data_IF_217791095611
#
_entry.id   IF_217791095611
#
_cell.length_a   1.000
_cell.length_b   1.000
_cell.length_c   1.000
_cell.angle_alpha   90.00
_cell.angle_beta   90.00
_cell.angle_gamma   90.00
#
_symmetry.space_group_name_H-M   'P 1'
#
loop_
_entity.id
_entity.type
_entity.pdbx_description
1 polymer ?
#
# COMPACT_ATOMS: atom_id res chain seq x y z
N UNK A 1 2.55 -17.03 -10.29
CA UNK A 1 2.88 -17.18 -9.00
C UNK A 1 2.93 -15.81 -8.96
N UNK A 2 1.96 -15.38 -7.90
CA UNK A 2 1.10 -13.72 -7.47
C UNK A 2 2.19 -14.06 -6.14
N UNK A 3 3.08 -12.95 -5.86
CA UNK A 3 3.17 -12.68 -4.55
C UNK A 3 2.25 -12.86 -3.31
N UNK A 4 2.47 -13.76 -2.43
CA UNK A 4 1.49 -14.17 -1.24
C UNK A 4 1.31 -12.09 -0.10
N UNK A 5 0.43 -11.15 -0.42
CA UNK A 5 0.29 -9.84 0.30
C UNK A 5 -0.30 -10.44 1.60
N UNK A 6 0.17 -9.79 2.48
CA UNK A 6 -0.77 -10.00 4.04
C UNK A 6 -0.74 -8.70 4.40
N UNK A 7 -1.82 -8.32 4.62
CA UNK A 7 -2.13 -6.79 4.74
C UNK A 7 -1.84 -6.28 5.78
N UNK A 8 -1.70 -7.17 6.96
CA UNK A 8 -2.03 -6.52 8.48
C UNK A 8 -0.23 -6.12 8.58
N UNK A 9 1.20 -6.44 7.59
CA UNK A 9 2.09 -6.21 7.51
C UNK A 9 2.67 -4.79 6.95
N UNK A 10 1.61 -4.58 6.40
CA UNK A 10 2.03 -2.61 5.92
C UNK A 10 1.21 -1.48 6.63
N UNK A 11 1.58 -0.49 6.40
CA UNK A 11 0.89 0.62 6.74
C UNK A 11 0.95 1.53 5.35
N UNK A 12 -0.04 2.55 5.39
CA UNK A 12 0.54 3.78 4.28
C UNK A 12 0.76 5.06 4.97
N UNK A 13 1.54 5.70 5.39
CA UNK A 13 1.48 7.08 5.31
C UNK A 13 1.71 8.09 4.41
N UNK A 14 1.20 8.85 5.06
CA UNK A 14 0.68 10.19 3.34
C UNK A 14 0.72 11.14 3.96
N UNK A 15 0.83 12.45 3.12
CA UNK A 15 0.78 13.75 3.27
C UNK A 15 2.07 14.48 4.38
N UNK A 16 3.05 13.90 4.13
CA UNK A 16 4.42 14.17 5.33
C UNK A 16 5.62 14.43 4.65
N UNK A 17 6.67 15.11 5.02
CA UNK A 17 7.96 15.81 4.18
C UNK A 17 8.67 14.94 4.23
N UNK A 18 8.92 14.32 5.78
CA UNK A 18 9.71 13.51 7.04
C UNK A 18 9.17 12.32 7.20
N UNK A 19 10.29 11.38 6.92
CA UNK A 19 9.77 10.09 7.04
C UNK A 19 10.18 9.52 8.70
N UNK A 20 10.44 10.34 9.24
CA UNK A 20 10.77 10.11 10.49
C UNK A 20 10.28 11.18 11.41
N UNK A 21 9.21 11.50 10.86
CA UNK A 21 7.49 12.13 11.49
C UNK A 21 6.70 10.72 12.49
N UNK A 22 6.80 10.91 13.38
CA UNK A 22 5.78 9.94 14.36
C UNK A 22 4.65 10.51 14.40
N UNK A 23 3.98 10.69 13.54
CA UNK A 23 2.64 11.38 13.48
C UNK A 23 1.23 10.02 12.74
N UNK A 24 0.56 9.75 13.99
CA UNK A 24 -0.46 8.74 13.43
C UNK A 24 -1.70 9.44 12.90
N UNK A 25 -2.00 10.47 12.79
CA UNK A 25 -2.85 11.01 11.76
C UNK A 25 -2.68 10.99 10.50
N UNK A 26 -1.51 10.81 10.17
CA UNK A 26 -1.21 10.26 8.38
C UNK A 26 -1.03 8.87 8.72
N UNK A 27 -0.82 8.38 8.75
CA UNK A 27 -0.99 6.71 8.98
C UNK A 27 -2.59 5.89 8.68
N UNK A 28 -2.57 5.20 7.72
CA UNK A 28 -3.55 4.52 7.12
C UNK A 28 -3.72 2.75 7.11
N UNK A 29 -4.66 2.51 7.66
CA UNK A 29 -4.67 0.97 7.36
C UNK A 29 -5.36 0.66 6.28
N UNK A 30 -3.82 -0.23 5.51
CA UNK A 30 -4.59 -0.91 3.85
C UNK A 30 -5.79 -1.72 3.89
N UNK A 31 -6.94 -1.65 3.20
CA UNK A 31 -8.48 -2.37 3.46
C UNK A 31 -7.67 -3.56 2.12
N UNK A 32 -6.93 -3.10 1.02
CA UNK A 32 -6.86 -4.30 0.00
C UNK A 32 -5.50 -3.56 -0.60
N UNK A 33 -4.74 -4.89 -1.37
CA UNK A 33 -3.90 -4.13 -2.47
C UNK A 33 -4.34 -5.24 -3.54
N UNK A 34 -4.23 -4.55 -4.58
CA UNK A 34 -4.76 -5.28 -5.79
C UNK A 34 -3.65 -5.22 -6.92
N UNK A 35 -2.90 -6.28 -7.17
CA UNK A 35 -2.25 -6.38 -8.32
C UNK A 35 -2.58 -6.24 -9.71
N UNK A 36 -2.07 -5.51 -10.34
CA UNK A 36 -2.26 -5.53 -11.73
C UNK A 36 -2.30 -7.21 -12.77
N UNK A 37 -3.75 -7.33 -13.03
CA UNK A 37 -3.90 -8.73 -13.87
C UNK A 37 -2.89 -9.46 -14.52
N UNK A 38 -2.08 -9.02 -15.24
CA UNK A 38 -1.35 -9.50 -16.27
C UNK A 38 0.63 -8.96 -15.59
N UNK A 39 0.27 -8.84 -14.11
CA UNK A 39 1.67 -8.98 -13.48
C UNK A 39 2.58 -9.58 -13.61
N UNK A 40 3.74 -9.60 -14.11
CA UNK A 40 5.35 -10.66 -14.40
C UNK A 40 5.88 -10.04 -13.30
N UNK A 41 6.78 -11.22 -12.59
CA UNK A 41 7.42 -10.79 -11.50
C UNK A 41 8.46 -10.52 -12.10
N UNK A 42 9.78 -10.36 -11.64
CA UNK A 42 11.66 -10.65 -11.76
C UNK A 42 11.57 -11.51 -12.69
N UNK A 43 12.40 -11.76 -13.64
CA UNK A 43 13.20 -10.51 -14.20
C UNK A 43 12.87 -9.77 -15.73
N UNK A 44 11.27 -9.48 -15.66
CA UNK A 44 10.81 -8.84 -17.12
C UNK A 44 9.81 -7.76 -16.19
N UNK A 45 9.55 -7.62 -14.78
CA UNK A 45 8.65 -6.58 -14.26
C UNK A 45 7.78 -6.31 -15.31
N UNK A 46 6.61 -6.97 -15.84
CA UNK A 46 6.09 -6.29 -16.98
C UNK A 46 4.58 -6.21 -15.79
N UNK A 47 3.82 -4.89 -16.25
CA UNK A 47 2.72 -4.33 -15.67
C UNK A 47 3.14 -4.12 -13.93
N UNK A 48 4.45 -3.57 -13.43
CA UNK A 48 4.69 -3.76 -12.06
C UNK A 48 3.77 -2.69 -11.35
N UNK A 49 2.46 -2.59 -11.52
CA UNK A 49 1.74 -2.10 -10.79
C UNK A 49 1.06 -2.37 -9.82
N UNK A 50 0.38 -1.77 -8.88
CA UNK A 50 -0.48 -2.21 -8.04
C UNK A 50 -1.80 -0.85 -7.19
N UNK A 51 -2.66 -1.18 -6.72
CA UNK A 51 -3.66 -0.67 -6.44
C UNK A 51 -3.78 -0.84 -4.72
N UNK A 52 -3.93 -0.04 -4.04
CA UNK A 52 -4.20 0.28 -2.47
C UNK A 52 -5.01 1.02 -1.66
N UNK A 53 -5.71 0.24 -1.39
CA UNK A 53 -7.13 0.97 -0.94
C UNK A 53 -6.97 0.93 0.58
N UNK A 54 -7.22 2.66 0.68
CA UNK A 54 -6.98 2.22 2.85
C UNK A 54 -8.40 3.14 3.17
N UNK A 55 -8.24 2.81 4.39
CA UNK A 55 -9.17 3.47 5.19
C UNK A 55 -9.80 4.68 5.86
N UNK A 56 -10.89 5.10 5.18
CA UNK A 56 -10.78 6.57 5.97
C UNK A 56 -10.89 7.06 6.69
N UNK A 57 -10.10 8.04 7.32
CA UNK A 57 -9.88 8.29 8.91
C UNK A 57 -11.17 9.62 9.10
N UNK A 58 -12.63 9.09 9.20
CA UNK A 58 -13.71 9.95 9.61
C UNK A 58 -12.90 10.77 10.70
N UNK A 59 -12.85 11.77 10.69
CA UNK A 59 -12.94 13.12 12.06
C UNK A 59 -14.30 12.99 11.88
N UNK A 60 -14.70 12.46 13.64
CA UNK A 60 -15.43 12.96 14.93
C UNK A 60 -15.21 14.36 15.40
#
# INVERSE_FOLDING_TARGET
NSPLIILNQYRVFAGGVNLLENNMNRIRTPVNITLHPNYIGPPALVNNLALIGVSIMCRT
#
